data_IF_465897971437
#
_entry.id   IF_465897971437
#
_cell.length_a   1.000
_cell.length_b   1.000
_cell.length_c   1.000
_cell.angle_alpha   90.00
_cell.angle_beta   90.00
_cell.angle_gamma   90.00
#
_symmetry.space_group_name_H-M   'P 1'
#
loop_
_entity.id
_entity.type
_entity.pdbx_description
1 polymer ?
#
# COMPACT_ATOMS: atom_id res chain seq x y z
N UNK A 1 17.59 -48.13 -39.02
CA UNK A 1 17.28 -49.13 -37.81
C UNK A 1 17.67 -48.58 -36.91
N UNK A 2 16.54 -48.51 -36.00
CA UNK A 2 15.02 -49.40 -35.44
C UNK A 2 14.18 -47.93 -35.42
N UNK A 3 13.20 -47.95 -35.57
CA UNK A 3 12.21 -47.31 -35.40
C UNK A 3 11.30 -48.18 -34.71
N UNK A 4 11.02 -47.53 -33.17
CA UNK A 4 9.94 -47.76 -32.47
C UNK A 4 9.01 -47.20 -32.02
N UNK A 5 7.86 -48.02 -32.45
CA UNK A 5 6.29 -48.17 -32.61
C UNK A 5 5.64 -47.70 -31.54
N UNK A 6 4.79 -46.65 -31.91
CA UNK A 6 3.78 -46.10 -30.64
C UNK A 6 2.26 -46.74 -31.41
N UNK A 7 1.93 -47.71 -30.25
CA UNK A 7 0.58 -48.51 -30.44
C UNK A 7 -0.62 -47.37 -30.32
N UNK A 8 -1.34 -46.78 -31.27
CA UNK A 8 -2.25 -46.51 -31.48
C UNK A 8 -3.54 -47.46 -30.75
N UNK A 9 -4.26 -47.44 -30.50
CA UNK A 9 -5.64 -48.15 -30.06
C UNK A 9 -6.65 -48.20 -30.88
N UNK A 10 -6.59 -49.11 -32.31
CA UNK A 10 -8.02 -48.39 -33.09
C UNK A 10 -9.32 -49.77 -32.53
N UNK A 11 -10.29 -49.02 -32.26
CA UNK A 11 -11.61 -49.12 -32.07
C UNK A 11 -11.95 -49.58 -33.55
N UNK A 12 -12.40 -51.01 -34.29
CA UNK A 12 -12.76 -51.31 -35.14
C UNK A 12 -14.08 -51.63 -34.75
N UNK A 13 -14.90 -50.70 -35.17
CA UNK A 13 -16.34 -50.93 -35.43
C UNK A 13 -17.04 -52.31 -36.06
N UNK A 14 -16.90 -53.04 -35.48
CA UNK A 14 -17.40 -54.57 -36.58
C UNK A 14 -19.37 -54.56 -35.98
N UNK A 15 -19.72 -54.20 -37.66
CA UNK A 15 -21.19 -53.96 -37.91
C UNK A 15 -21.89 -55.55 -38.32
N UNK A 16 -22.14 -55.77 -37.16
CA UNK A 16 -22.91 -57.07 -37.55
C UNK A 16 -24.33 -56.91 -37.04
N UNK A 17 -25.41 -57.01 -37.96
CA UNK A 17 -26.75 -56.72 -37.62
C UNK A 17 -26.85 -58.04 -37.82
N UNK A 18 -27.76 -58.93 -36.26
CA UNK A 18 -28.71 -59.73 -36.09
C UNK A 18 -29.61 -59.97 -36.83
N UNK A 19 -29.68 -60.81 -37.94
CA UNK A 19 -31.40 -60.83 -38.62
C UNK A 19 -32.31 -61.53 -37.59
N UNK A 20 -33.09 -61.51 -37.27
CA UNK A 20 -34.82 -61.66 -37.19
C UNK A 20 -35.29 -62.95 -35.35
N UNK A 21 -34.38 -62.28 -34.60
CA UNK A 21 -35.45 -63.04 -33.42
C UNK A 21 -37.08 -63.13 -33.53
N UNK A 22 -37.70 -64.55 -34.74
CA UNK A 22 -38.94 -64.75 -34.75
C UNK A 22 -39.27 -64.81 -33.40
N UNK A 23 -40.06 -63.75 -32.50
CA UNK A 23 -40.43 -64.33 -31.11
C UNK A 23 -42.47 -65.14 -31.30
N UNK A 24 -42.68 -66.16 -31.25
CA UNK A 24 -43.71 -66.49 -31.15
C UNK A 24 -45.03 -66.32 -30.39
N UNK A 25 -45.78 -65.51 -30.83
CA UNK A 25 -46.78 -65.34 -29.81
C UNK A 25 -47.59 -66.64 -29.68
N UNK A 26 -48.31 -66.67 -28.84
CA UNK A 26 -49.87 -66.45 -28.72
C UNK A 26 -50.25 -66.33 -27.21
N UNK A 27 -50.09 -65.23 -26.00
CA UNK A 27 -50.67 -65.43 -24.85
C UNK A 27 -51.35 -63.94 -24.54
N UNK A 28 -52.71 -64.05 -24.95
CA UNK A 28 -53.99 -63.09 -24.14
C UNK A 28 -53.40 -61.69 -24.44
N UNK A 29 -54.21 -60.71 -25.22
CA UNK A 29 -54.39 -59.43 -24.77
C UNK A 29 -54.64 -59.04 -23.54
N UNK A 30 -53.90 -58.23 -22.84
CA UNK A 30 -54.21 -57.36 -21.59
C UNK A 30 -53.54 -56.01 -21.32
N UNK A 31 -54.17 -55.10 -22.22
CA UNK A 31 -53.86 -53.69 -21.72
C UNK A 31 -53.26 -53.26 -21.25
N UNK A 32 -51.42 -53.18 -21.36
CA UNK A 32 -50.81 -52.81 -20.42
C UNK A 32 -49.67 -52.22 -21.55
N UNK A 33 -50.38 -51.24 -22.65
CA UNK A 33 -49.71 -51.13 -24.27
C UNK A 33 -49.49 -49.84 -24.16
N UNK A 34 -50.12 -48.58 -23.65
CA UNK A 34 -50.22 -46.72 -23.79
C UNK A 34 -49.93 -46.43 -22.64
N UNK A 35 -48.35 -46.03 -22.44
CA UNK A 35 -48.50 -44.45 -22.23
C UNK A 35 -46.89 -44.69 -22.06
N UNK A 36 -46.09 -44.47 -23.50
CA UNK A 36 -44.44 -43.90 -23.31
C UNK A 36 -44.95 -43.12 -24.57
N UNK A 37 -45.63 -41.98 -24.75
CA UNK A 37 -45.36 -40.83 -25.45
C UNK A 37 -46.06 -39.66 -25.13
N UNK A 38 -45.50 -39.86 -24.37
CA UNK A 38 -45.79 -38.03 -23.56
C UNK A 38 -44.66 -36.91 -23.91
N UNK A 39 -44.63 -36.76 -24.94
CA UNK A 39 -43.47 -35.39 -24.73
C UNK A 39 -43.73 -34.52 -23.29
N UNK A 40 -43.14 -34.81 -22.07
CA UNK A 40 -42.93 -34.24 -21.30
C UNK A 40 -41.95 -33.03 -21.32
N UNK A 41 -42.38 -32.37 -21.90
CA UNK A 41 -41.90 -30.70 -22.23
C UNK A 41 -42.63 -30.58 -20.74
N UNK A 42 -42.41 -30.59 -19.77
CA UNK A 42 -43.26 -29.94 -18.44
C UNK A 42 -43.01 -28.55 -19.10
N UNK A 43 -44.09 -27.97 -18.93
CA UNK A 43 -44.46 -26.64 -19.10
C UNK A 43 -43.50 -25.68 -18.28
N UNK A 44 -42.31 -25.16 -18.13
CA UNK A 44 -41.45 -24.17 -17.19
C UNK A 44 -42.61 -23.59 -16.73
N UNK A 45 -43.28 -23.63 -14.95
CA UNK A 45 -43.84 -22.97 -14.70
C UNK A 45 -43.02 -21.49 -14.11
N UNK A 46 -43.60 -20.40 -15.41
CA UNK A 46 -43.01 -19.12 -15.08
C UNK A 46 -42.67 -18.48 -13.16
N UNK A 47 -44.63 -18.59 -12.61
CA UNK A 47 -44.77 -18.16 -11.33
C UNK A 47 -43.18 -18.65 -10.95
N UNK A 48 -42.82 -19.83 -10.74
CA UNK A 48 -41.73 -20.32 -9.31
C UNK A 48 -40.47 -20.05 -10.42
N UNK A 49 -39.97 -20.14 -11.62
CA UNK A 49 -39.04 -19.12 -12.17
C UNK A 49 -38.75 -17.84 -11.69
N UNK A 50 -39.73 -17.21 -11.66
CA UNK A 50 -39.68 -15.64 -11.52
C UNK A 50 -39.57 -15.64 -10.03
N UNK A 51 -40.07 -15.82 -8.99
CA UNK A 51 -39.86 -16.47 -7.74
C UNK A 51 -38.63 -16.89 -7.30
N UNK A 52 -38.12 -17.73 -7.78
CA UNK A 52 -36.37 -18.22 -7.74
C UNK A 52 -35.51 -16.93 -8.36
N UNK A 53 -35.82 -15.89 -9.13
CA UNK A 53 -34.98 -15.18 -9.45
C UNK A 53 -35.14 -14.13 -9.12
N UNK A 54 -36.48 -13.68 -8.47
CA UNK A 54 -36.36 -12.45 -7.16
C UNK A 54 -35.79 -12.84 -6.28
N UNK A 55 -35.52 -14.06 -5.23
CA UNK A 55 -35.37 -14.74 -4.34
C UNK A 55 -33.62 -14.27 -4.00
N UNK A 56 -33.49 -15.29 -5.54
CA UNK A 56 -31.88 -14.82 -5.74
C UNK A 56 -31.60 -13.90 -5.47
N UNK A 57 -31.77 -12.35 -6.87
CA UNK A 57 -31.74 -11.20 -6.61
C UNK A 57 -31.82 -10.80 -5.08
N UNK A 58 -33.22 -10.37 -4.31
CA UNK A 58 -33.01 -10.16 -3.41
C UNK A 58 -31.67 -10.49 -1.79
N UNK A 59 -31.23 -12.35 -2.67
CA UNK A 59 -30.09 -12.41 -1.35
C UNK A 59 -28.99 -11.82 -2.04
N UNK A 60 -28.68 -11.46 -3.20
CA UNK A 60 -27.63 -11.08 -3.81
C UNK A 60 -27.83 -9.68 -3.51
N UNK A 61 -28.43 -9.04 -3.58
CA UNK A 61 -28.85 -7.32 -2.73
C UNK A 61 -28.39 -7.33 -1.48
N UNK A 62 -29.13 -8.37 -0.37
CA UNK A 62 -28.60 -8.18 1.33
C UNK A 62 -27.55 -9.29 1.40
N UNK A 63 -26.52 -9.56 0.28
CA UNK A 63 -24.74 -10.20 0.45
C UNK A 63 -24.11 -8.77 0.16
N UNK A 64 -24.38 -7.89 -1.24
CA UNK A 64 -23.91 -6.63 -1.25
C UNK A 64 -24.28 -5.68 0.11
N UNK A 65 -25.08 -5.65 0.49
CA UNK A 65 -25.52 -4.46 1.92
C UNK A 65 -24.58 -5.02 3.11
N UNK A 66 -24.24 -6.22 3.56
CA UNK A 66 -23.95 -6.86 4.25
C UNK A 66 -21.98 -6.84 4.58
N UNK A 67 -21.76 -6.38 2.81
CA UNK A 67 -20.35 -6.99 2.82
C UNK A 67 -19.67 -5.43 2.87
N UNK A 68 -20.65 -4.68 2.03
CA UNK A 68 -19.58 -3.13 2.09
C UNK A 68 -19.27 -2.83 3.69
N UNK A 69 -20.24 -2.80 4.91
CA UNK A 69 -20.10 -2.07 5.79
C UNK A 69 -19.38 -3.18 6.38
N UNK A 70 -19.07 -4.45 5.95
CA UNK A 70 -17.90 -5.18 6.68
C UNK A 70 -16.45 -5.10 6.46
N UNK A 71 -16.67 -4.10 5.19
CA UNK A 71 -15.11 -3.63 4.32
C UNK A 71 -14.95 -2.39 4.48
N UNK A 72 -15.68 -1.84 5.02
CA UNK A 72 -15.14 -0.45 5.94
C UNK A 72 -15.27 -0.26 7.39
N UNK A 73 -15.47 -1.40 7.83
CA UNK A 73 -14.67 -1.71 9.03
C UNK A 73 -13.80 -1.57 9.20
N UNK A 74 -12.52 -2.07 8.28
CA UNK A 74 -11.56 -1.96 7.83
C UNK A 74 -10.97 -0.71 7.61
N UNK A 75 -11.13 0.38 7.22
CA UNK A 75 -10.94 1.55 7.13
C UNK A 75 -10.84 2.49 8.81
N UNK A 76 -10.02 3.34 8.69
CA UNK A 76 -9.17 4.17 9.97
C UNK A 76 -10.85 4.75 10.53
N UNK A 77 -11.02 4.29 11.76
CA UNK A 77 -11.87 4.78 12.89
C UNK A 77 -11.88 6.33 12.95
N UNK A 78 -12.81 6.63 13.51
CA UNK A 78 -12.76 8.39 13.84
C UNK A 78 -12.00 8.81 14.90
N UNK A 79 -11.81 7.85 15.75
CA UNK A 79 -10.56 8.21 16.82
C UNK A 79 -9.65 8.07 16.09
N UNK A 80 -9.20 7.03 15.22
CA UNK A 80 -7.94 7.53 14.19
C UNK A 80 -7.94 8.46 13.55
N UNK A 81 -8.85 8.93 12.74
CA UNK A 81 -9.10 10.07 12.21
C UNK A 81 -8.74 11.62 12.96
N UNK A 82 -9.15 11.51 14.43
CA UNK A 82 -9.25 12.60 15.27
C UNK A 82 -7.79 12.61 15.88
N UNK A 83 -6.71 11.67 16.00
CA UNK A 83 -5.71 11.45 16.33
C UNK A 83 -4.50 11.77 15.04
N UNK A 84 -4.84 12.57 14.22
CA UNK A 84 -4.58 12.85 12.78
C UNK A 84 -4.59 14.80 12.83
N UNK A 85 -5.15 14.98 13.80
CA UNK A 85 -5.48 16.56 14.42
C UNK A 85 -3.93 17.05 14.08
N UNK A 86 -3.80 18.49 13.93
CA UNK A 86 -2.90 19.32 13.73
C UNK A 86 -2.22 19.43 15.22
N UNK A 87 -0.77 19.01 15.45
CA UNK A 87 0.03 19.36 16.77
C UNK A 87 1.08 20.61 17.08
N UNK A 88 0.28 21.12 17.62
CA UNK A 88 1.61 22.52 17.82
C UNK A 88 2.55 21.83 18.68
N UNK A 89 4.16 22.57 18.38
CA UNK A 89 5.31 21.82 18.74
C UNK A 89 5.55 22.75 19.45
N UNK A 90 6.25 23.67 20.70
CA UNK A 90 7.08 24.42 20.72
C UNK A 90 8.80 24.57 20.96
N UNK A 91 8.73 25.41 19.99
CA UNK A 91 10.65 24.87 19.74
C UNK A 91 11.61 25.89 20.38
N UNK A 92 11.16 26.93 22.11
CA UNK A 92 11.72 27.86 22.24
C UNK A 92 12.70 27.71 22.57
N UNK A 93 13.23 26.05 23.19
CA UNK A 93 14.02 25.72 24.18
C UNK A 93 15.20 24.85 23.11
N UNK A 94 14.95 24.65 21.54
CA UNK A 94 15.90 24.26 20.53
C UNK A 94 16.67 24.44 20.16
N UNK A 95 18.14 24.44 20.59
CA UNK A 95 18.68 24.78 20.37
C UNK A 95 19.37 24.37 18.85
N UNK A 96 20.58 25.15 18.49
CA UNK A 96 21.42 24.80 17.05
C UNK A 96 22.01 23.68 17.01
N UNK A 97 22.10 22.97 16.32
CA UNK A 97 22.59 21.60 16.32
C UNK A 97 21.77 20.47 17.23
N UNK A 98 20.28 21.13 17.77
CA UNK A 98 19.71 20.22 18.84
C UNK A 98 18.80 19.34 17.61
N UNK A 99 17.52 18.48 17.95
CA UNK A 99 16.61 17.96 17.83
C UNK A 99 15.54 17.45 18.96
N UNK A 100 14.53 17.69 18.31
CA UNK A 100 13.33 17.49 19.18
C UNK A 100 12.44 15.98 18.43
N UNK A 101 11.91 15.60 19.24
CA UNK A 101 10.87 14.84 18.43
C UNK A 101 9.35 14.99 18.84
N UNK A 102 8.59 15.20 18.17
CA UNK A 102 7.25 15.29 18.50
C UNK A 102 6.35 14.57 17.95
N UNK A 103 5.28 13.75 18.45
CA UNK A 103 4.06 12.80 17.67
C UNK A 103 3.20 13.23 16.96
N UNK A 104 3.06 13.30 15.80
CA UNK A 104 1.85 13.45 14.74
C UNK A 104 1.69 12.29 14.16
N UNK A 105 0.04 12.24 14.05
CA UNK A 105 -1.19 10.57 13.77
C UNK A 105 0.21 9.25 13.92
N UNK A 106 0.68 9.19 15.43
CA UNK A 106 1.40 8.23 15.45
C UNK A 106 2.65 7.96 15.20
N UNK A 107 3.27 8.82 14.07
CA UNK A 107 4.32 8.62 13.30
C UNK A 107 5.23 9.42 14.77
N UNK A 108 6.54 9.87 14.42
CA UNK A 108 7.89 10.46 14.93
C UNK A 108 8.09 11.74 14.18
N UNK A 109 7.86 13.15 14.58
CA UNK A 109 8.56 14.11 13.55
C UNK A 109 9.63 14.52 14.34
N UNK A 110 10.47 14.50 13.67
CA UNK A 110 12.12 15.27 14.23
C UNK A 110 11.58 16.86 13.45
N UNK A 111 12.18 17.51 14.85
CA UNK A 111 12.53 18.84 14.00
C UNK A 111 14.07 19.32 14.41
N UNK A 112 14.69 19.62 13.81
CA UNK A 112 16.30 19.71 13.91
C UNK A 112 16.75 21.23 13.28
N UNK A 113 17.25 21.78 14.47
CA UNK A 113 17.65 23.07 14.40
C UNK A 113 19.05 22.99 13.63
N UNK A 114 19.42 23.75 12.97
CA UNK A 114 20.63 23.41 11.77
C UNK A 114 21.60 23.99 12.28
N UNK A 115 22.89 23.79 12.36
CA UNK A 115 23.72 25.15 12.31
C UNK A 115 23.84 25.64 11.20
N UNK A 116 24.93 26.75 10.75
CA UNK A 116 25.30 26.91 9.28
C UNK A 116 26.06 26.02 9.21
N UNK A 117 26.66 25.12 9.81
CA UNK A 117 27.60 24.13 8.97
C UNK A 117 26.87 23.05 8.25
N UNK A 118 25.83 22.89 9.67
CA UNK A 118 25.13 21.68 9.10
C UNK A 118 24.31 21.98 7.73
N UNK A 119 23.97 23.04 7.88
CA UNK A 119 23.65 23.93 6.28
C UNK A 119 24.40 23.66 5.09
N UNK A 120 25.96 24.33 5.59
CA UNK A 120 26.94 24.07 4.23
C UNK A 120 26.95 22.52 3.77
N UNK A 121 27.16 21.62 4.31
CA UNK A 121 27.39 19.97 5.04
C UNK A 121 26.22 19.72 3.79
N UNK A 122 24.83 19.92 3.69
CA UNK A 122 23.42 19.91 3.17
C UNK A 122 24.19 20.01 1.71
N UNK A 123 24.30 21.04 1.24
CA UNK A 123 24.69 21.07 -0.39
C UNK A 123 25.87 20.78 -0.34
N UNK A 124 27.14 20.43 0.27
CA UNK A 124 28.25 19.56 0.20
C UNK A 124 27.82 18.36 -0.24
N UNK A 125 26.76 17.61 0.55
CA UNK A 125 25.81 16.30 0.25
C UNK A 125 25.58 16.11 -0.58
N UNK A 126 24.80 16.88 -1.88
CA UNK A 126 24.16 16.90 -2.71
C UNK A 126 24.60 15.88 -3.94
N UNK A 127 25.83 15.78 -4.71
CA UNK A 127 26.04 14.56 -5.22
C UNK A 127 25.78 13.41 -4.62
N UNK A 128 26.18 13.29 -3.21
CA UNK A 128 25.57 11.87 -2.88
C UNK A 128 24.54 11.16 -2.21
N UNK A 129 23.20 11.56 -2.26
CA UNK A 129 21.90 11.51 -2.03
C UNK A 129 21.19 11.31 -3.80
N UNK A 130 20.20 10.11 -3.21
CA UNK A 130 19.80 9.62 -4.58
C UNK A 130 18.59 10.40 -5.19
N UNK A 131 17.72 11.00 -4.37
CA UNK A 131 17.11 12.49 -4.91
C UNK A 131 17.07 13.76 -4.16
N UNK A 132 18.25 13.97 -4.82
CA UNK A 132 18.52 15.58 -4.60
C UNK A 132 17.35 16.92 -4.31
N UNK A 133 16.27 17.03 -5.57
CA UNK A 133 15.17 17.34 -5.78
C UNK A 133 13.97 17.07 -4.97
N UNK A 134 13.79 15.43 -4.64
CA UNK A 134 12.86 15.27 -3.89
C UNK A 134 11.61 14.80 -5.32
N UNK A 135 11.95 14.59 -6.27
CA UNK A 135 11.51 14.24 -7.76
C UNK A 135 10.49 13.57 -7.79
N UNK A 136 10.61 12.15 -6.58
CA UNK A 136 9.97 10.91 -6.24
C UNK A 136 9.16 10.55 -5.04
N UNK A 137 8.37 11.73 -4.16
CA UNK A 137 7.82 11.58 -3.20
C UNK A 137 7.11 10.49 -3.50
N UNK A 138 6.95 9.29 -2.78
CA UNK A 138 5.88 8.43 -2.56
C UNK A 138 4.53 8.87 -1.64
N UNK A 139 5.16 8.44 -0.19
CA UNK A 139 4.07 8.79 1.02
C UNK A 139 3.46 9.85 1.33
N UNK A 140 3.80 10.96 0.90
CA UNK A 140 3.44 12.23 0.88
C UNK A 140 4.30 13.15 -0.18
N UNK A 141 3.35 14.46 -0.90
CA UNK A 141 4.01 15.45 -1.73
C UNK A 141 4.74 15.78 -0.60
N UNK A 142 6.54 16.47 -1.13
CA UNK A 142 6.57 17.31 -0.48
C UNK A 142 6.45 19.14 -0.48
N UNK A 143 6.26 19.92 0.15
CA UNK A 143 4.94 20.81 0.17
C UNK A 143 5.64 21.76 -0.53
N UNK A 144 5.01 22.67 -1.71
CA UNK A 144 5.98 23.43 -2.32
C UNK A 144 6.95 24.73 -1.57
N UNK A 145 6.43 24.90 -0.48
CA UNK A 145 7.51 26.31 0.42
C UNK A 145 8.70 25.53 0.63
N UNK A 146 9.02 23.68 0.76
CA UNK A 146 10.16 22.98 0.91
C UNK A 146 10.79 22.58 -0.27
N UNK A 147 10.32 23.07 -1.44
CA UNK A 147 11.21 22.69 -2.62
C UNK A 147 12.43 23.75 -2.99
N UNK A 148 13.52 23.18 -2.06
CA UNK A 148 14.63 23.83 -1.97
C UNK A 148 15.63 22.63 -1.19
N UNK A 149 17.37 23.41 -1.56
CA UNK A 149 18.11 22.37 -0.64
C UNK A 149 17.92 21.71 0.50
N UNK A 150 17.17 23.01 1.19
CA UNK A 150 17.32 22.77 2.40
C UNK A 150 16.06 21.82 3.21
N UNK A 151 15.11 21.60 2.27
CA UNK A 151 13.65 20.85 2.16
C UNK A 151 13.18 21.31 3.48
N UNK A 152 12.88 22.77 4.05
CA UNK A 152 12.44 23.54 5.04
C UNK A 152 11.70 24.83 4.09
N UNK A 153 11.26 25.32 4.87
CA UNK A 153 10.47 26.35 4.75
C UNK A 153 11.76 28.12 4.89
N UNK A 154 11.52 28.56 3.74
CA UNK A 154 12.52 29.67 3.14
C UNK A 154 12.58 30.90 4.54
N UNK A 155 11.98 30.80 4.96
CA UNK A 155 12.22 32.15 6.41
C UNK A 155 12.52 31.33 7.78
N UNK A 156 12.85 30.32 7.58
CA UNK A 156 13.26 29.54 8.69
C UNK A 156 14.37 28.09 8.18
N UNK A 157 14.95 28.15 7.29
CA UNK A 157 16.15 27.49 6.44
C UNK A 157 16.67 26.29 7.06
N UNK A 158 17.26 26.56 8.59
CA UNK A 158 17.69 26.28 10.02
C UNK A 158 16.69 24.71 10.19
N UNK A 159 15.24 24.99 10.23
CA UNK A 159 14.86 24.08 11.04
C UNK A 159 14.35 23.20 9.92
N UNK A 160 14.67 22.15 10.14
CA UNK A 160 14.01 20.87 9.60
C UNK A 160 13.08 20.06 10.37
N UNK A 161 12.02 20.10 9.20
CA UNK A 161 10.48 19.61 9.85
C UNK A 161 10.47 17.95 8.83
N UNK A 162 10.74 17.05 9.53
CA UNK A 162 10.04 15.59 9.07
C UNK A 162 9.69 14.74 9.57
N UNK A 163 9.24 13.58 9.21
CA UNK A 163 8.30 12.70 9.59
C UNK A 163 9.49 11.56 9.74
N UNK A 164 9.87 11.01 11.16
CA UNK A 164 11.12 10.39 11.26
C UNK A 164 10.43 8.71 11.05
N UNK A 165 10.05 8.66 9.91
CA UNK A 165 9.66 7.22 9.58
C UNK A 165 10.57 6.64 8.17
N UNK A 166 11.39 5.74 8.72
CA UNK A 166 12.70 4.88 7.29
C UNK A 166 11.41 5.29 6.75
N UNK A 167 11.51 5.31 4.99
CA UNK A 167 11.00 5.16 3.61
C UNK A 167 11.32 3.53 3.39
N UNK A 168 11.78 2.40 3.94
CA UNK A 168 12.16 1.26 3.50
C UNK A 168 11.28 0.88 4.32
N UNK A 169 11.24 0.38 5.23
CA UNK A 169 9.68 -0.72 5.60
C UNK A 169 9.27 -0.18 7.31
N UNK A 170 9.36 1.84 7.55
CA UNK A 170 9.20 2.34 8.95
C UNK A 170 9.64 2.21 9.78
N UNK A 171 10.81 1.73 10.36
CA UNK A 171 11.69 2.01 11.33
C UNK A 171 11.93 3.28 11.51
N UNK A 172 12.56 3.74 12.80
CA UNK A 172 12.58 5.21 13.05
C UNK A 172 13.97 4.99 13.24
N UNK A 173 14.61 6.62 12.53
CA UNK A 173 16.01 6.53 12.08
C UNK A 173 16.79 7.10 13.20
N UNK A 174 17.82 6.66 13.83
CA UNK A 174 18.52 7.66 15.05
C UNK A 174 19.05 8.65 14.21
N UNK A 175 19.37 9.95 15.38
CA UNK A 175 20.12 10.79 14.98
C UNK A 175 21.67 10.41 15.06
N UNK A 176 22.47 10.99 14.16
CA UNK A 176 24.15 10.39 14.13
C UNK A 176 24.63 11.94 13.25
N UNK A 177 24.56 12.78 14.36
CA UNK A 177 25.05 14.42 13.74
C UNK A 177 26.56 14.47 13.84
N UNK A 178 27.01 13.41 14.83
CA UNK A 178 28.32 13.76 14.57
C UNK A 178 29.46 13.30 13.26
N UNK A 179 30.39 14.08 12.96
CA UNK A 179 30.85 13.70 11.76
C UNK A 179 31.70 12.74 12.07
N UNK A 180 32.74 11.86 11.10
CA UNK A 180 33.59 10.74 11.58
C UNK A 180 32.94 9.42 11.95
N UNK A 181 34.31 8.72 12.02
CA UNK A 181 33.87 7.33 12.06
C UNK A 181 32.72 6.92 13.44
N UNK A 182 31.84 6.35 12.99
CA UNK A 182 31.06 5.83 14.17
C UNK A 182 30.32 4.49 13.72
N UNK A 183 30.61 3.75 14.78
CA UNK A 183 29.63 2.25 14.08
C UNK A 183 28.49 2.13 13.37
N UNK A 184 28.51 1.21 11.83
CA UNK A 184 27.95 1.45 10.96
C UNK A 184 27.29 1.87 10.05
N UNK A 185 28.59 3.38 9.81
CA UNK A 185 28.32 4.34 9.56
C UNK A 185 29.67 4.36 8.31
N UNK A 186 30.10 5.24 7.76
CA UNK A 186 31.31 4.88 6.98
C UNK A 186 32.51 6.27 7.31
N UNK A 187 33.43 5.83 7.52
CA UNK A 187 34.75 6.69 8.12
C UNK A 187 34.62 8.28 7.81
N UNK A 188 34.61 8.53 6.87
CA UNK A 188 33.92 10.04 6.09
C UNK A 188 32.19 10.16 6.69
N UNK A 189 31.44 10.16 7.79
CA UNK A 189 30.51 10.28 8.05
C UNK A 189 30.55 12.02 7.99
N UNK A 190 29.29 12.69 7.29
CA UNK A 190 28.81 13.91 7.60
C UNK A 190 27.99 14.01 7.79
N UNK A 191 27.27 13.84 8.76
CA UNK A 191 26.02 13.66 9.89
C UNK A 191 25.05 13.48 9.17
N UNK A 192 24.01 13.62 10.03
CA UNK A 192 22.49 12.58 9.17
C UNK A 192 21.77 11.94 10.34
N UNK A 193 20.91 11.35 9.53
CA UNK A 193 20.28 10.07 10.24
C UNK A 193 20.97 8.76 9.45
N UNK A 194 20.81 7.60 10.66
CA UNK A 194 21.09 6.22 10.27
C UNK A 194 19.81 5.29 10.62
N UNK A 195 19.31 4.63 10.19
CA UNK A 195 18.39 3.35 10.25
C UNK A 195 18.63 2.08 10.47
N UNK A 196 19.15 1.53 11.80
CA UNK A 196 19.50 0.41 12.33
C UNK A 196 18.78 -0.81 11.74
N UNK A 197 17.67 -1.16 11.15
CA UNK A 197 17.10 -1.96 10.60
C UNK A 197 17.79 -2.24 9.37
N UNK A 198 18.15 -1.93 8.60
CA UNK A 198 18.43 -2.22 7.52
C UNK A 198 19.75 -1.27 6.78
N UNK A 199 20.43 -0.23 7.58
CA UNK A 199 21.35 0.07 7.10
C UNK A 199 21.50 1.48 6.40
N UNK A 200 20.10 1.89 5.52
CA UNK A 200 19.90 3.19 5.20
C UNK A 200 20.08 4.26 6.06
N UNK A 201 20.63 5.38 5.39
CA UNK A 201 21.20 6.35 5.64
C UNK A 201 20.82 7.67 5.38
N UNK A 202 20.75 8.74 6.06
CA UNK A 202 19.87 10.02 4.84
C UNK A 202 21.01 11.07 6.07
N UNK A 203 20.86 12.19 5.09
CA UNK A 203 22.16 12.91 5.06
C UNK A 203 21.13 14.18 6.57
N UNK A 204 21.43 15.57 6.28
CA UNK A 204 21.01 16.05 6.85
C UNK A 204 19.49 17.04 6.81
N UNK A 205 19.49 16.89 5.60
CA UNK A 205 17.92 17.36 5.02
C UNK A 205 17.08 16.39 4.93
N UNK A 206 17.00 14.96 5.52
CA UNK A 206 16.90 13.77 5.68
C UNK A 206 16.24 13.21 4.35
N UNK A 207 17.62 13.60 3.11
CA UNK A 207 17.45 13.25 1.60
C UNK A 207 18.21 11.32 2.00
N UNK A 208 18.05 10.51 1.15
CA UNK A 208 18.60 9.30 1.49
C UNK A 208 19.90 9.39 0.47
N UNK A 209 21.16 8.76 1.50
CA UNK A 209 22.01 8.66 0.22
C UNK A 209 21.96 7.24 -0.95
N UNK A 210 22.85 7.69 -1.59
CA UNK A 210 22.85 6.60 -2.88
C UNK A 210 22.85 5.12 -2.42
N UNK A 211 22.50 4.25 -3.02
CA UNK A 211 22.90 2.86 -2.50
C UNK A 211 22.44 2.35 -1.60
N UNK A 212 21.46 2.50 -0.58
CA UNK A 212 21.02 2.32 0.24
C UNK A 212 19.27 1.67 -0.24
N UNK A 213 18.69 0.67 0.75
CA UNK A 213 17.60 -0.33 0.79
C UNK A 213 15.90 0.98 0.37
N UNK A 214 16.25 2.04 1.49
CA UNK A 214 15.50 2.64 1.38
C UNK A 214 15.23 3.66 0.20
N UNK A 215 13.91 3.74 -0.66
CA UNK A 215 13.31 4.06 -2.10
C UNK A 215 13.76 5.96 -2.35
N UNK A 216 13.38 6.36 -0.66
CA UNK A 216 13.20 7.61 -1.37
C UNK A 216 13.21 8.40 -0.04
N UNK A 217 13.22 9.94 0.11
CA UNK A 217 13.63 10.86 1.43
C UNK A 217 12.85 10.58 1.96
N UNK A 218 13.14 10.95 3.61
CA UNK A 218 12.52 10.92 4.32
C UNK A 218 11.26 12.00 4.45
N UNK A 219 9.89 11.79 4.50
CA UNK A 219 8.98 12.59 4.29
C UNK A 219 8.53 14.27 5.07
N UNK A 220 7.94 15.02 4.37
CA UNK A 220 8.41 16.24 4.78
C UNK A 220 6.76 16.74 5.28
N UNK A 221 6.28 16.47 6.47
CA UNK A 221 4.62 16.84 6.77
C UNK A 221 4.73 18.46 6.23
N UNK A 222 3.19 18.75 6.45
CA UNK A 222 2.71 19.91 5.90
C UNK A 222 3.07 20.65 7.34
N UNK A 223 3.31 21.83 7.67
CA UNK A 223 3.68 22.30 8.67
C UNK A 223 3.72 24.02 8.73
N UNK A 224 3.42 24.85 9.47
CA UNK A 224 3.37 26.50 9.41
C UNK A 224 3.81 26.65 10.71
N UNK A 225 4.64 28.01 11.02
CA UNK A 225 4.86 28.66 12.16
C UNK A 225 3.97 29.44 12.85
N UNK A 226 3.17 29.31 13.61
CA UNK A 226 2.03 30.06 14.17
C UNK A 226 3.14 31.54 15.10
N UNK A 227 3.89 31.14 15.42
CA UNK A 227 4.66 32.30 16.43
C UNK A 227 6.08 31.95 15.86
N UNK A 228 7.20 32.96 16.78
CA UNK A 228 8.78 32.99 16.37
C UNK A 228 8.97 31.49 17.00
N UNK A 229 8.18 31.02 18.12
CA UNK A 229 8.68 29.76 18.69
C UNK A 229 7.80 28.90 18.84
N UNK A 230 6.93 29.26 17.67
CA UNK A 230 5.61 27.26 17.73
C UNK A 230 5.41 27.35 16.26
N UNK A 231 5.63 25.93 16.10
CA UNK A 231 5.28 25.23 15.06
C UNK A 231 4.57 24.28 14.84
N UNK A 232 2.73 24.40 13.89
CA UNK A 232 1.88 23.96 13.73
C UNK A 232 2.31 22.82 13.18
N UNK A 233 2.03 21.49 13.05
CA UNK A 233 2.43 20.49 12.56
C UNK A 233 1.16 19.90 11.87
N UNK A 234 1.27 19.30 10.52
CA UNK A 234 -0.29 18.50 9.88
C UNK A 234 -1.27 19.92 9.48
N UNK A 235 -0.42 20.90 9.43
CA UNK A 235 -1.43 21.92 8.26
C UNK A 235 -0.70 23.07 7.88
N UNK A 236 -1.08 23.89 6.79
CA UNK A 236 -0.37 24.98 6.52
C UNK A 236 -1.53 25.70 6.01
N UNK A 237 -0.78 26.64 5.03
CA UNK A 237 -2.02 28.00 4.52
C UNK A 237 -3.56 27.44 3.81
N UNK A 238 -3.21 25.97 3.63
CA UNK A 238 -4.31 25.76 2.90
C UNK A 238 -5.44 25.14 3.81
N UNK A 239 -4.82 24.91 4.97
CA UNK A 239 -5.80 24.22 5.83
C UNK A 239 -4.95 22.46 6.27
N UNK A 240 -5.62 22.19 7.20
CA UNK A 240 -4.85 20.83 8.02
C UNK A 240 -4.93 19.74 6.88
N UNK A 241 -3.93 18.76 6.86
CA UNK A 241 -3.36 18.16 6.48
C UNK A 241 -3.74 16.23 5.72
#
# INVERSE_FOLDING_TARGET
MVAGAVRAWDVEFRTERPDSIRIKEPWTATAWGRAVTADHRESVDDNRRRWLIATSVAGGIAGVATLVPFVDSFAPSERAKAAGAPVNADISNLRSGEMMTVAWRGMPVFLVNRTDRMLADVVTADPMVADPATRHPFSMPLPNYCRNEYRSRSDHRNLLVVVGVCTHLGCTPGARFQEGPQSSLPDNWPGGFLCPCHGSTYDLAGRVFRNKPAPQNLDVPRFIFTSPTSVSIGRDEQGEA
#
